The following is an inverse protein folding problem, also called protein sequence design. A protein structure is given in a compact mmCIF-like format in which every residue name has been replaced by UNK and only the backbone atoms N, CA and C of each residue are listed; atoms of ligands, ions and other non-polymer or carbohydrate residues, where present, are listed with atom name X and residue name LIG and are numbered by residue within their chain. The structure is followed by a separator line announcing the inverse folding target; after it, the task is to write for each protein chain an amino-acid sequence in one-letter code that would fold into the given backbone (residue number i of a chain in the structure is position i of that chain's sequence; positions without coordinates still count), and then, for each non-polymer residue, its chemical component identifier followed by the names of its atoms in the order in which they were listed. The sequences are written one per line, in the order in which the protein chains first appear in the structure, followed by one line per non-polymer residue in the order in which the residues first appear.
data_IF_949745395161
#
_entry.id   IF_949745395161
#
_cell.length_a   1.000
_cell.length_b   1.000
_cell.length_c   1.000
_cell.angle_alpha   90.00
_cell.angle_beta   90.00
_cell.angle_gamma   90.00
#
_symmetry.space_group_name_H-M   'P 1'
#
loop_
_entity.id
_entity.type
_entity.pdbx_description
1 polymer ?
#
# COMPACT_ATOMS: atom_id res chain seq x y z
N UNK A 1 19.60 -17.58 48.36
CA UNK A 1 20.04 -17.43 46.77
C UNK A 1 21.15 -17.27 46.31
N UNK A 2 21.66 -18.57 45.78
CA UNK A 2 22.94 -19.24 44.98
C UNK A 2 23.39 -18.27 44.24
N UNK A 3 24.62 -17.95 43.70
CA UNK A 3 25.08 -17.03 43.23
C UNK A 3 24.57 -17.93 41.46
N UNK A 4 24.36 -19.32 41.24
CA UNK A 4 24.18 -20.26 39.98
C UNK A 4 22.67 -19.69 39.52
N UNK A 5 21.79 -19.13 40.47
CA UNK A 5 20.37 -18.51 40.46
C UNK A 5 19.92 -16.93 40.32
N UNK A 6 21.24 -16.58 40.76
CA UNK A 6 21.27 -15.36 39.98
C UNK A 6 21.92 -15.00 38.85
N UNK A 7 22.08 -15.50 38.38
CA UNK A 7 23.07 -15.87 37.04
C UNK A 7 21.92 -16.05 35.98
N UNK A 8 21.34 -17.36 36.29
CA UNK A 8 20.29 -18.06 35.37
C UNK A 8 19.28 -17.29 34.96
N UNK A 9 18.75 -15.75 36.23
CA UNK A 9 17.64 -15.05 36.03
C UNK A 9 18.44 -14.13 35.58
N UNK A 10 19.58 -13.70 35.69
CA UNK A 10 19.75 -12.63 34.38
C UNK A 10 20.09 -12.78 33.00
N UNK A 11 20.34 -14.20 32.80
CA UNK A 11 20.53 -14.54 31.36
C UNK A 11 19.09 -14.61 31.13
N UNK A 12 17.76 -14.78 31.66
CA UNK A 12 16.17 -15.57 31.57
C UNK A 12 16.00 -14.18 30.93
N UNK A 13 16.68 -12.44 31.86
CA UNK A 13 15.98 -11.53 31.60
C UNK A 13 16.20 -10.99 30.40
N UNK A 14 17.50 -11.29 30.36
CA UNK A 14 18.71 -10.78 28.76
C UNK A 14 17.83 -11.61 27.56
N UNK A 15 17.70 -12.90 27.63
CA UNK A 15 16.64 -13.24 26.54
C UNK A 15 15.78 -12.78 26.13
N UNK A 16 14.57 -12.69 27.32
CA UNK A 16 13.32 -11.94 26.99
C UNK A 16 13.74 -10.48 26.90
N UNK A 17 14.55 -10.01 26.95
CA UNK A 17 14.53 -8.32 26.49
C UNK A 17 15.27 -8.09 25.46
N UNK A 18 15.31 -9.09 25.18
CA UNK A 18 16.38 -9.32 23.23
C UNK A 18 15.32 -9.93 22.19
N UNK A 19 14.34 -10.86 23.04
CA UNK A 19 13.39 -11.05 22.20
C UNK A 19 12.37 -10.07 21.84
N UNK A 20 11.89 -9.46 23.01
CA UNK A 20 10.73 -8.37 23.19
C UNK A 20 11.20 -7.09 22.16
N UNK A 21 12.82 -7.16 22.43
CA UNK A 21 13.28 -5.64 21.51
C UNK A 21 13.43 -6.16 19.99
N UNK A 22 13.55 -7.76 19.16
CA UNK A 22 13.28 -7.98 18.02
C UNK A 22 12.02 -7.84 17.45
N UNK A 23 10.92 -8.80 18.67
CA UNK A 23 9.61 -8.47 18.09
C UNK A 23 8.71 -7.40 18.40
N UNK A 24 8.98 -6.30 19.12
CA UNK A 24 7.97 -5.16 19.53
C UNK A 24 8.62 -4.05 19.33
N UNK A 25 10.00 -4.20 18.99
CA UNK A 25 10.61 -2.60 18.99
C UNK A 25 11.24 -2.18 17.76
N UNK A 26 12.20 -3.43 17.06
CA UNK A 26 12.74 -3.30 16.34
C UNK A 26 11.88 -3.49 15.10
N UNK A 27 11.65 -2.60 14.15
CA UNK A 27 11.07 -2.32 13.06
C UNK A 27 11.56 -2.99 12.26
N UNK A 28 10.58 -4.37 11.64
CA UNK A 28 10.63 -5.15 10.63
C UNK A 28 10.73 -4.52 9.38
N UNK A 29 12.00 -3.92 9.17
CA UNK A 29 11.77 -2.89 7.71
C UNK A 29 11.98 -4.19 6.51
N UNK A 30 10.72 -4.92 5.97
CA UNK A 30 10.87 -5.50 5.08
C UNK A 30 11.07 -5.18 3.79
N UNK A 31 10.53 -3.65 3.64
CA UNK A 31 11.11 -2.47 2.36
C UNK A 31 11.41 -1.23 3.38
N UNK A 32 12.31 -0.77 3.64
CA UNK A 32 12.64 0.30 4.26
C UNK A 32 11.49 1.53 3.42
N UNK A 33 10.09 1.21 4.34
CA UNK A 33 8.94 1.82 3.70
C UNK A 33 9.50 3.29 3.85
N UNK A 34 9.51 4.13 2.66
CA UNK A 34 9.59 5.69 3.24
C UNK A 34 9.03 6.01 3.03
N UNK A 35 8.28 7.02 3.93
CA UNK A 35 6.89 7.86 4.16
C UNK A 35 6.24 8.16 2.66
N UNK A 36 6.90 8.84 1.82
CA UNK A 36 6.61 8.57 0.41
C UNK A 36 5.30 7.21 -0.57
N UNK A 37 5.73 6.23 0.08
CA UNK A 37 5.41 5.07 -0.51
C UNK A 37 4.27 4.37 0.73
N UNK A 38 4.45 5.17 1.77
CA UNK A 38 4.00 4.80 2.60
C UNK A 38 2.24 4.43 2.55
N UNK A 39 1.34 5.81 2.09
CA UNK A 39 0.52 6.33 1.96
C UNK A 39 0.29 6.44 0.24
N UNK A 40 -1.07 6.00 -0.16
CA UNK A 40 -1.84 6.39 -1.66
C UNK A 40 -1.83 8.41 -1.63
N UNK A 41 -1.59 8.48 -3.11
CA UNK A 41 -2.26 9.56 -3.33
C UNK A 41 -3.48 10.50 -3.22
N UNK A 42 -3.23 11.44 -2.27
CA UNK A 42 -4.89 11.67 -2.08
C UNK A 42 -6.00 12.00 -2.95
N UNK A 43 -7.16 11.49 -2.02
CA UNK A 43 -8.33 11.64 -3.00
C UNK A 43 -8.18 12.91 -3.89
N UNK A 44 -8.70 12.63 -5.04
CA UNK A 44 -8.74 13.41 -6.39
C UNK A 44 -10.38 13.52 -6.59
N UNK A 45 -10.75 15.09 -6.86
CA UNK A 45 -11.86 15.62 -7.29
C UNK A 45 -12.31 15.54 -8.88
N UNK A 46 -13.38 15.15 -9.21
CA UNK A 46 -13.19 15.38 -10.52
C UNK A 46 -12.74 16.46 -11.21
N UNK A 47 -12.37 16.96 -11.97
CA UNK A 47 -11.98 18.42 -12.74
C UNK A 47 -13.40 19.02 -13.16
N UNK A 48 -13.80 20.45 -12.89
CA UNK A 48 -15.22 20.63 -13.92
C UNK A 48 -14.71 20.17 -14.94
N UNK A 49 -15.76 20.09 -15.73
CA UNK A 49 -15.80 20.27 -17.31
C UNK A 49 -15.72 18.18 -17.69
N UNK A 50 -14.99 17.45 -16.61
CA UNK A 50 -15.18 16.31 -16.74
C UNK A 50 -16.48 15.28 -16.47
N UNK A 51 -16.62 14.21 -16.76
CA UNK A 51 -17.33 13.35 -15.75
C UNK A 51 -17.01 12.47 -14.61
N UNK A 52 -15.61 11.77 -15.00
CA UNK A 52 -14.82 11.09 -14.25
C UNK A 52 -13.29 11.66 -14.36
N UNK A 53 -12.74 10.74 -13.02
CA UNK A 53 -11.13 10.71 -13.33
C UNK A 53 -11.18 9.52 -14.33
N UNK A 54 -11.59 8.99 -14.92
CA UNK A 54 -11.58 7.53 -15.86
C UNK A 54 -10.26 8.12 -16.72
N UNK A 55 -9.36 7.38 -17.30
CA UNK A 55 -8.81 7.64 -18.53
C UNK A 55 -9.45 7.90 -19.73
N UNK A 56 -10.41 7.33 -19.86
CA UNK A 56 -11.48 6.93 -20.94
C UNK A 56 -11.95 8.73 -20.72
N UNK A 57 -12.48 9.31 -19.94
CA UNK A 57 -12.74 10.56 -19.78
C UNK A 57 -11.91 11.98 -20.16
N UNK A 58 -10.66 11.44 -19.76
CA UNK A 58 -9.72 12.26 -19.92
C UNK A 58 -8.86 12.20 -21.53
N UNK A 59 -9.47 11.14 -22.41
CA UNK A 59 -8.94 10.54 -24.11
C UNK A 59 -10.05 10.81 -24.67
N UNK A 60 -11.33 11.27 -24.09
CA UNK A 60 -12.40 12.40 -24.71
C UNK A 60 -11.43 13.69 -25.63
N UNK A 61 -10.43 14.31 -24.92
CA UNK A 61 -9.78 15.54 -25.52
C UNK A 61 -8.32 14.93 -25.91
N UNK A 62 -8.15 14.23 -25.24
CA UNK A 62 -6.57 13.29 -24.80
C UNK A 62 -6.33 12.05 -25.94
N UNK A 63 -6.92 12.24 -27.11
CA UNK A 63 -6.87 10.81 -27.85
C UNK A 63 -5.86 10.05 -27.87
N UNK A 64 -5.13 10.88 -28.50
CA UNK A 64 -3.31 10.20 -28.53
C UNK A 64 -2.63 9.60 -27.37
N UNK A 65 -3.09 10.16 -26.09
CA UNK A 65 -2.21 9.93 -25.18
C UNK A 65 -3.01 9.05 -24.45
N UNK A 66 -4.32 8.83 -24.36
CA UNK A 66 -5.49 7.78 -23.75
C UNK A 66 -4.80 6.69 -25.26
N UNK A 67 -4.70 6.75 -26.20
CA UNK A 67 -4.17 5.16 -26.81
C UNK A 67 -2.95 4.71 -26.62
N UNK A 68 -2.23 5.69 -25.66
CA UNK A 68 -0.96 4.77 -25.66
C UNK A 68 -0.78 4.37 -24.09
N UNK A 69 -1.21 5.32 -23.70
CA UNK A 69 -1.69 4.57 -21.99
C UNK A 69 -2.29 3.22 -22.14
N UNK A 70 -3.41 2.99 -23.17
CA UNK A 70 -3.89 1.98 -23.12
C UNK A 70 -3.21 0.64 -23.51
N UNK A 71 -2.12 0.96 -24.26
CA UNK A 71 -1.21 -0.29 -24.47
C UNK A 71 0.26 -0.10 -23.61
N UNK A 72 -0.38 0.75 -22.72
CA UNK A 72 1.25 0.88 -21.69
C UNK A 72 0.85 -0.42 -20.48
N UNK A 73 2.26 -0.43 -20.02
CA UNK A 73 2.15 -1.53 -18.82
C UNK A 73 1.57 -0.44 -17.23
N UNK A 74 1.63 0.45 -17.81
CA UNK A 74 0.32 1.32 -16.52
C UNK A 74 -1.06 1.09 -16.52
N UNK A 75 -1.21 0.98 -17.76
CA UNK A 75 -2.85 0.80 -17.49
C UNK A 75 -3.00 -0.38 -17.40
N UNK A 76 -2.38 -1.84 -17.13
CA UNK A 76 -2.11 -3.45 -16.70
C UNK A 76 -1.84 -3.32 -15.44
N UNK A 77 -1.19 -2.54 -14.38
CA UNK A 77 -0.25 -2.53 -13.74
C UNK A 77 -0.68 -3.27 -12.20
N UNK A 78 -2.20 -3.14 -12.34
CA UNK A 78 -3.36 -3.77 -11.29
C UNK A 78 -3.60 -5.30 -11.52
N UNK A 79 -4.29 -5.49 -12.83
CA UNK A 79 -4.41 -6.43 -13.33
C UNK A 79 -3.65 -7.36 -13.76
N UNK A 80 -2.35 -7.50 -13.73
CA UNK A 80 -1.10 -8.07 -14.38
C UNK A 80 -1.44 -9.16 -13.49
N UNK A 81 -1.35 -10.79 -14.30
CA UNK A 81 -0.90 -12.20 -13.69
C UNK A 81 -0.12 -11.96 -12.31
N UNK A 82 0.92 -11.98 -12.44
CA UNK A 82 1.78 -11.82 -12.15
C UNK A 82 1.91 -11.05 -10.36
N UNK A 83 1.57 -9.95 -10.68
CA UNK A 83 1.30 -8.93 -9.93
C UNK A 83 -0.15 -9.56 -8.97
N UNK A 84 -0.89 -9.96 -9.57
CA UNK A 84 -2.64 -10.70 -8.62
C UNK A 84 -2.05 -11.94 -8.14
N UNK A 85 -1.11 -12.47 -9.04
CA UNK A 85 -0.61 -14.22 -7.56
C UNK A 85 0.26 -13.41 -6.89
N UNK A 86 1.24 -12.49 -6.64
CA UNK A 86 1.94 -12.01 -5.67
C UNK A 86 1.25 -11.59 -4.77
N UNK A 87 0.60 -10.55 -5.02
CA UNK A 87 -0.44 -9.70 -4.24
C UNK A 87 -1.38 -10.79 -2.91
N UNK A 88 -1.83 -11.88 -3.62
CA UNK A 88 -2.58 -12.85 -3.03
C UNK A 88 -2.31 -13.91 -2.12
N UNK A 89 -0.63 -14.06 -2.54
CA UNK A 89 0.17 -14.98 -1.33
C UNK A 89 0.49 -14.20 -0.32
N UNK A 90 0.69 -13.06 -0.44
CA UNK A 90 1.20 -11.89 0.71
C UNK A 90 -0.20 -11.65 1.08
N UNK A 91 -1.39 -11.79 1.05
CA UNK A 91 -2.91 -11.49 1.76
C UNK A 91 -2.87 -10.36 1.25
N UNK A 92 -3.11 -9.84 0.25
CA UNK A 92 -3.66 -8.79 -0.26
C UNK A 92 -3.26 -7.59 0.56
N UNK A 93 -1.64 -7.62 0.55
CA UNK A 93 -1.01 -6.24 1.53
C UNK A 93 -1.15 -4.57 0.36
N UNK A 94 -1.83 -4.09 1.81
CA UNK A 94 -2.50 -2.46 1.10
C UNK A 94 -1.33 -2.24 0.28
N UNK A 95 0.01 -2.50 0.96
CA UNK A 95 1.10 -0.82 0.37
C UNK A 95 1.12 -1.63 -0.96
N UNK A 96 0.98 -2.81 -1.79
CA UNK A 96 1.30 -3.07 -2.70
C UNK A 96 0.75 -1.60 -4.28
N UNK A 97 -0.69 -1.66 -3.50
CA UNK A 97 -2.00 -0.74 -4.21
C UNK A 97 -1.41 0.65 -4.30
N UNK A 98 -0.23 1.37 -3.27
CA UNK A 98 0.03 2.44 -3.59
C UNK A 98 0.70 2.95 -4.88
N UNK A 99 1.56 1.84 -5.45
CA UNK A 99 1.53 1.64 -6.98
C UNK A 99 1.14 1.10 -7.93
N UNK A 100 0.32 0.13 -7.66
CA UNK A 100 -1.03 -0.61 -8.71
C UNK A 100 -1.74 0.18 -8.73
N UNK A 101 -2.52 1.13 -7.85
CA UNK A 101 -3.83 1.93 -7.93
C UNK A 101 -3.03 2.87 -6.32
N UNK A 102 -2.36 4.03 -7.20
CA UNK A 102 -2.15 4.80 -6.43
C UNK A 102 -2.81 5.58 -5.93
N UNK A 103 -4.17 6.03 -6.38
CA UNK A 103 -5.05 6.99 -6.00
C UNK A 103 -5.98 6.61 -4.67
N UNK A 104 -6.70 7.26 -3.66
CA UNK A 104 -7.50 6.62 -2.95
C UNK A 104 -8.34 6.71 -3.67
N UNK A 105 -8.68 7.06 -4.53
CA UNK A 105 -10.29 7.00 -5.24
C UNK A 105 -10.07 5.26 -5.93
N UNK A 106 -8.84 4.46 -5.75
CA UNK A 106 -9.12 3.19 -6.38
C UNK A 106 -8.66 2.16 -5.27
N UNK A 107 -8.42 2.80 -4.07
CA UNK A 107 -8.65 1.28 -2.88
C UNK A 107 -9.09 1.61 -2.11
N UNK A 108 -9.78 0.06 -1.89
CA UNK A 108 -10.64 -0.42 -1.36
C UNK A 108 -10.66 0.03 0.44
N UNK A 109 -9.51 0.44 0.98
CA UNK A 109 -9.54 0.60 1.82
C UNK A 109 -8.28 1.95 2.27
N UNK A 110 -8.22 2.98 2.77
CA UNK A 110 -7.35 3.69 3.92
C UNK A 110 -6.29 3.26 4.79
N UNK A 111 -5.35 3.72 4.73
CA UNK A 111 -4.66 3.63 5.88
C UNK A 111 -4.45 4.69 6.96
N UNK A 112 -4.75 4.56 7.97
CA UNK A 112 -4.54 5.66 8.91
C UNK A 112 -3.25 5.93 9.74
N UNK A 113 -2.77 4.77 10.31
CA UNK A 113 -1.88 4.46 11.35
C UNK A 113 -1.02 3.63 10.92
N UNK A 114 0.51 2.96 10.97
CA UNK A 114 1.26 2.70 10.33
C UNK A 114 2.05 1.91 11.54
N UNK A 115 1.48 1.16 12.74
CA UNK A 115 1.64 1.77 13.74
C UNK A 115 3.85 1.06 13.82
N UNK A 116 4.61 1.48 14.52
CA UNK A 116 6.13 1.39 14.20
C UNK A 116 6.51 1.00 12.94
N UNK A 117 5.95 1.79 12.06
CA UNK A 117 6.23 1.53 9.98
C UNK A 117 6.32 -0.46 9.96
N UNK A 118 5.45 -0.84 10.76
CA UNK A 118 4.80 -2.41 10.36
C UNK A 118 3.71 -2.40 9.72
N UNK A 119 4.12 -2.37 8.52
CA UNK A 119 3.10 -2.71 7.46
C UNK A 119 1.89 -3.59 7.42
N UNK A 120 2.16 -5.00 8.48
CA UNK A 120 1.42 -5.61 8.74
C UNK A 120 0.36 -5.42 9.75
N UNK A 121 0.50 -4.43 10.42
CA UNK A 121 -0.16 -3.96 11.52
C UNK A 121 -0.73 -2.60 11.67
N UNK A 122 -0.51 -2.33 9.97
CA UNK A 122 -1.30 -1.10 9.83
C UNK A 122 -2.61 -0.77 10.36
N UNK A 123 -3.58 0.23 10.57
CA UNK A 123 -4.70 0.56 10.84
C UNK A 123 -5.82 0.72 9.43
N UNK A 124 -6.17 0.00 9.04
CA UNK A 124 -7.05 0.51 7.70
C UNK A 124 -8.54 0.87 8.05
N UNK A 125 -9.38 2.03 7.56
CA UNK A 125 -10.87 1.66 7.48
C UNK A 125 -11.13 1.75 5.86
N UNK A 126 -13.02 1.25 5.56
CA UNK A 126 -13.33 1.35 4.21
C UNK A 126 -12.92 2.59 4.21
N UNK A 127 -13.05 2.73 2.79
CA UNK A 127 -12.99 3.58 1.70
C UNK A 127 -14.60 3.90 1.25
N UNK A 128 -15.14 5.60 1.45
CA UNK A 128 -16.66 5.34 1.28
C UNK A 128 -16.66 6.03 0.28
N UNK A 129 -15.23 6.22 -0.61
CA UNK A 129 -14.95 7.12 -1.83
C UNK A 129 -14.58 5.77 -3.26
N UNK A 130 -14.74 4.30 -2.62
CA UNK A 130 -13.60 3.07 -3.63
C UNK A 130 -14.96 2.96 -4.53
N UNK A 131 -14.04 2.86 -5.72
CA UNK A 131 -14.87 2.30 -7.28
C UNK A 131 -14.08 1.17 -7.58
N UNK A 132 -14.48 0.32 -7.87
CA UNK A 132 -13.38 -1.06 -7.98
C UNK A 132 -13.75 -1.21 -9.77
N UNK A 133 -14.41 -0.36 -10.45
CA UNK A 133 -14.06 -0.13 -12.01
C UNK A 133 -12.74 0.83 -12.16
N UNK A 134 -12.80 1.82 -11.15
CA UNK A 134 -11.67 2.68 -11.46
C UNK A 134 -10.61 2.22 -11.10
N UNK A 135 -10.13 1.20 -9.67
CA UNK A 135 -9.31 0.50 -9.71
C UNK A 135 -8.68 -0.46 -10.45
N UNK A 136 -9.53 -0.55 -11.45
CA UNK A 136 -8.88 -2.08 -12.47
C UNK A 136 -8.35 -0.57 -13.70
N UNK A 137 -8.16 0.54 -13.73
CA UNK A 137 -7.41 1.49 -14.73
C UNK A 137 -6.37 1.19 -14.04
N UNK A 138 -5.85 0.86 -13.07
CA UNK A 138 -4.18 0.38 -13.08
C UNK A 138 -3.93 2.19 -12.53
N UNK A 139 -2.50 2.37 -12.80
CA UNK A 139 -1.81 3.92 -12.70
C UNK A 139 -2.67 4.68 -13.59
N UNK A 140 -3.94 5.19 -13.62
CA UNK A 140 -4.32 6.03 -14.51
C UNK A 140 -3.91 7.26 -14.75
N UNK A 141 -4.42 8.08 -15.88
CA UNK A 141 -3.88 9.07 -15.95
C UNK A 141 -3.85 10.53 -15.00
N UNK A 142 -5.29 10.55 -14.31
CA UNK A 142 -4.87 11.55 -13.23
C UNK A 142 -3.87 10.97 -11.82
N UNK A 143 -3.11 10.02 -12.32
CA UNK A 143 -1.64 9.97 -11.41
C UNK A 143 -0.73 10.73 -11.70
N UNK A 144 -0.84 11.12 -12.77
CA UNK A 144 -0.20 12.22 -13.38
C UNK A 144 0.14 13.49 -13.49
#
# INVERSE_FOLDING_TARGET
MTRVVKIGLGIVSLAAAIYVYYTEIKPVVIFGLRDEYAHAIPFQKVPEGLTSLSAESCGQCHREIYEEWKTSIHSKAYEDPFFQAYWKKDKNIWVCLNCHTPLENQQPTLVKEIPRGRVEKAVQEPNPHYDPAYQKESVTCAVC
#
